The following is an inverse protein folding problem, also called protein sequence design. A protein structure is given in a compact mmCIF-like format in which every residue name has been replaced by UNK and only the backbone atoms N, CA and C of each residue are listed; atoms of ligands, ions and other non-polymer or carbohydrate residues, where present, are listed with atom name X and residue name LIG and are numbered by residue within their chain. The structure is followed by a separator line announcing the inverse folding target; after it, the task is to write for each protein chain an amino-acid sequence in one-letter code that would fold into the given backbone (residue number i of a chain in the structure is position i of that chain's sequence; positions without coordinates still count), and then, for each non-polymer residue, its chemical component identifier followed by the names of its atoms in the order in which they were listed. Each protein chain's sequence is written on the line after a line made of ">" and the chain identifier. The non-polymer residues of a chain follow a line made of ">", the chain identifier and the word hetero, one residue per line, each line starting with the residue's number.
data_IF_110939399781
#
_entry.id   IF_110939399781
#
_cell.length_a   1.000
_cell.length_b   1.000
_cell.length_c   1.000
_cell.angle_alpha   90.00
_cell.angle_beta   90.00
_cell.angle_gamma   90.00
#
_symmetry.space_group_name_H-M   'P 1'
#
loop_
_entity.id
_entity.type
_entity.pdbx_description
1 polymer ?
#
# COMPACT_ATOMS: atom_id res chain seq x y z
N UNK A 1 -4.48 17.87 7.61
CA UNK A 1 -5.57 18.53 6.18
C UNK A 1 -5.50 17.30 4.95
N UNK A 2 -4.52 16.66 4.47
CA UNK A 2 -3.94 15.45 3.64
C UNK A 2 -5.02 14.41 3.98
N UNK A 3 -5.12 14.16 5.34
CA UNK A 3 -6.22 12.26 4.90
C UNK A 3 -7.25 12.87 5.35
N UNK A 4 -8.03 14.13 5.35
CA UNK A 4 -9.02 14.30 5.34
C UNK A 4 -9.83 14.51 3.98
N UNK A 5 -8.68 15.25 3.29
CA UNK A 5 -9.20 14.68 1.31
C UNK A 5 -8.57 14.08 0.89
N UNK A 6 -7.97 13.21 1.54
CA UNK A 6 -7.87 11.23 0.67
C UNK A 6 -9.22 10.85 1.25
N UNK A 7 -9.64 10.93 2.72
CA UNK A 7 -11.10 10.67 2.89
C UNK A 7 -11.85 10.94 1.76
N UNK A 8 -12.07 12.46 1.79
CA UNK A 8 -13.15 12.75 0.87
C UNK A 8 -13.03 12.43 -0.97
N UNK A 9 -11.58 11.86 -0.90
CA UNK A 9 -11.25 10.99 -2.35
C UNK A 9 -11.97 9.77 -2.39
N UNK A 10 -12.38 9.07 -1.35
CA UNK A 10 -12.96 7.69 -1.23
C UNK A 10 -12.02 6.95 -0.74
N UNK A 11 -10.98 6.95 0.47
CA UNK A 11 -9.62 6.67 0.41
C UNK A 11 -10.88 6.24 2.15
N UNK A 12 -10.48 4.76 2.55
CA UNK A 12 -11.14 4.55 3.79
C UNK A 12 -10.00 4.44 5.04
N UNK A 13 -10.40 5.39 5.95
CA UNK A 13 -9.58 5.38 7.09
C UNK A 13 -10.37 4.84 7.93
N UNK A 14 -10.01 4.17 8.74
CA UNK A 14 -10.43 3.83 10.25
C UNK A 14 -10.35 5.23 11.57
N UNK A 15 -9.31 6.12 11.22
CA UNK A 15 -9.17 6.79 12.01
C UNK A 15 -8.60 7.73 11.26
N UNK A 16 -8.67 9.32 11.21
CA UNK A 16 -8.64 10.46 9.65
C UNK A 16 -7.66 11.27 11.17
N UNK A 17 -7.61 11.65 12.51
CA UNK A 17 -7.15 12.08 13.44
C UNK A 17 -5.67 11.70 13.81
N UNK A 18 -5.84 10.35 14.23
CA UNK A 18 -4.34 9.40 14.28
C UNK A 18 -3.66 9.28 13.18
N UNK A 19 -3.91 8.72 12.16
CA UNK A 19 -3.08 8.76 10.55
C UNK A 19 -2.28 9.73 10.15
N UNK A 20 -1.41 9.62 10.18
CA UNK A 20 -0.39 10.55 9.48
C UNK A 20 0.14 10.50 8.00
N UNK A 21 -0.21 11.20 7.55
CA UNK A 21 0.05 10.92 6.09
C UNK A 21 1.23 12.01 5.51
N UNK A 22 2.62 11.59 5.35
CA UNK A 22 3.57 12.51 4.69
C UNK A 22 3.28 13.20 2.92
N UNK A 23 4.59 14.30 3.08
CA UNK A 23 3.74 15.16 1.67
C UNK A 23 4.35 13.91 0.12
N UNK A 24 3.48 14.11 -0.45
CA UNK A 24 3.21 13.50 -2.39
C UNK A 24 3.39 12.24 -2.02
N UNK A 25 2.48 12.06 -0.79
CA UNK A 25 1.83 10.38 -0.55
C UNK A 25 0.53 10.57 -1.70
N UNK A 26 1.08 9.37 -2.78
CA UNK A 26 0.31 9.17 -4.11
C UNK A 26 -0.57 7.99 -3.51
N UNK A 27 -2.33 8.22 -3.69
CA UNK A 27 -3.28 7.55 -4.00
C UNK A 27 -3.64 6.92 -4.89
N UNK A 28 -4.55 5.98 -5.28
CA UNK A 28 -5.00 5.68 -6.27
C UNK A 28 -5.99 6.40 -6.52
N UNK A 29 -5.86 7.15 -7.97
CA UNK A 29 -6.83 7.96 -8.71
C UNK A 29 -8.02 7.72 -9.51
N UNK A 30 -7.99 6.20 -9.07
CA UNK A 30 -9.16 5.38 -10.29
C UNK A 30 -10.11 4.87 -8.91
N UNK A 31 -9.34 4.15 -8.04
CA UNK A 31 -10.42 3.17 -7.04
C UNK A 31 -9.90 3.66 -5.58
N UNK A 32 -9.69 4.81 -5.42
CA UNK A 32 -9.54 5.15 -3.92
C UNK A 32 -10.42 4.25 -3.04
N UNK A 33 -11.46 3.94 -3.70
CA UNK A 33 -12.51 3.09 -2.23
C UNK A 33 -12.14 1.98 -2.03
N UNK A 34 -11.22 1.08 -2.65
CA UNK A 34 -10.21 0.07 -2.27
C UNK A 34 -9.29 0.17 -1.50
N UNK A 35 -8.67 1.49 -0.65
CA UNK A 35 -7.45 1.23 -0.15
C UNK A 35 -8.29 1.81 1.65
N UNK A 36 -7.71 1.14 2.32
CA UNK A 36 -8.32 0.57 3.46
C UNK A 36 -7.08 1.01 4.71
N UNK A 37 -7.33 1.98 5.55
CA UNK A 37 -5.95 2.18 6.31
C UNK A 37 -6.64 2.50 7.48
N UNK A 38 -5.96 1.30 8.51
CA UNK A 38 -5.84 1.30 9.79
C UNK A 38 -6.10 2.37 10.76
N UNK A 39 -6.20 2.62 12.27
CA UNK A 39 -5.71 3.27 12.99
C UNK A 39 -4.01 3.53 13.14
N UNK A 40 -3.59 4.72 13.71
CA UNK A 40 -1.82 4.80 14.43
C UNK A 40 -1.25 4.19 12.92
N UNK A 41 -1.83 4.45 11.38
CA UNK A 41 -0.68 4.65 10.45
C UNK A 41 0.54 5.63 10.34
N UNK A 42 1.24 5.24 10.14
CA UNK A 42 2.60 6.63 9.44
C UNK A 42 2.69 6.10 7.83
N UNK A 43 2.53 6.51 7.27
CA UNK A 43 3.35 6.80 5.59
C UNK A 43 4.03 7.83 5.19
N UNK A 44 5.20 7.39 5.19
CA UNK A 44 6.03 8.88 4.90
C UNK A 44 6.10 9.38 3.20
N UNK A 45 6.81 10.35 3.45
CA UNK A 45 6.92 11.36 1.97
C UNK A 45 6.61 10.27 0.86
N UNK A 46 6.08 10.66 -0.03
CA UNK A 46 6.45 9.98 -1.79
C UNK A 46 5.69 8.49 -2.08
N UNK A 47 5.50 8.43 -0.97
CA UNK A 47 5.10 6.88 -1.51
C UNK A 47 3.82 6.94 -1.70
N UNK A 48 3.98 5.47 -2.62
CA UNK A 48 2.37 5.07 -3.80
C UNK A 48 1.56 3.91 -3.46
N UNK A 49 0.14 4.18 -3.85
CA UNK A 49 -0.72 3.32 -2.87
C UNK A 49 -1.40 2.91 -4.48
N UNK A 50 -1.16 1.58 -4.93
CA UNK A 50 -1.85 1.47 -6.21
C UNK A 50 -2.93 0.05 -6.14
N UNK A 51 -4.50 0.33 -6.00
CA UNK A 51 -4.91 -0.72 -6.27
C UNK A 51 -5.39 -1.26 -7.67
N UNK A 52 -5.16 -0.88 -8.75
CA UNK A 52 -5.43 -1.24 -9.99
C UNK A 52 -4.10 -1.66 -10.58
N UNK A 53 -3.69 -2.91 -11.37
CA UNK A 53 -2.60 -3.28 -11.89
C UNK A 53 -2.54 -4.01 -13.31
N UNK A 54 -1.62 -4.09 -14.17
CA UNK A 54 -2.02 -5.12 -15.09
C UNK A 54 -1.06 -6.13 -15.01
N UNK A 55 -1.86 -7.45 -14.89
CA UNK A 55 -1.68 -8.49 -14.94
C UNK A 55 -1.16 -9.50 -15.76
N UNK A 56 0.10 -9.37 -15.89
CA UNK A 56 1.37 -9.06 -16.87
C UNK A 56 1.13 -11.04 -17.49
N UNK A 57 0.69 -12.05 -16.24
CA UNK A 57 0.65 -13.32 -16.31
C UNK A 57 -0.22 -13.85 -17.54
N UNK A 58 -1.53 -13.25 -17.61
CA UNK A 58 -1.99 -13.95 -17.95
C UNK A 58 -2.70 -12.65 -19.73
N UNK A 59 -1.66 -11.85 -19.84
CA UNK A 59 -1.96 -11.28 -21.09
C UNK A 59 -1.99 -12.23 -22.76
N UNK A 60 -1.13 -13.37 -21.98
CA UNK A 60 -1.79 -14.33 -23.88
C UNK A 60 -3.08 -14.80 -23.39
N UNK A 61 -4.14 -14.55 -22.77
CA UNK A 61 -5.39 -15.40 -22.66
C UNK A 61 -6.22 -14.50 -23.50
N UNK A 62 -6.11 -13.21 -24.01
CA UNK A 62 -6.64 -12.27 -24.61
C UNK A 62 -6.16 -11.33 -25.42
N UNK A 63 -6.11 -12.45 -26.82
CA UNK A 63 -5.33 -11.55 -28.10
C UNK A 63 -5.75 -9.94 -28.25
N UNK A 64 -6.87 -9.78 -28.36
CA UNK A 64 -7.37 -8.56 -28.67
C UNK A 64 -7.46 -7.35 -27.58
N UNK A 65 -7.24 -8.09 -26.39
CA UNK A 65 -6.51 -6.90 -25.73
C UNK A 65 -5.24 -6.52 -24.66
N UNK A 66 -4.36 -5.46 -25.51
CA UNK A 66 -3.22 -5.61 -25.09
C UNK A 66 -3.14 -5.22 -23.43
N UNK A 67 -3.75 -4.49 -22.76
CA UNK A 67 -3.64 -4.33 -21.25
C UNK A 67 -4.86 -5.09 -21.04
N UNK A 68 -4.64 -5.62 -19.78
CA UNK A 68 -5.93 -5.56 -19.38
C UNK A 68 -5.58 -5.69 -17.99
N UNK A 69 -6.65 -4.51 -17.23
CA UNK A 69 -6.22 -4.05 -15.51
C UNK A 69 -6.90 -5.30 -14.99
N UNK A 70 -6.43 -5.60 -13.65
CA UNK A 70 -6.57 -5.97 -12.59
C UNK A 70 -7.22 -4.42 -11.53
N UNK A 71 -7.87 -4.73 -10.56
CA UNK A 71 -8.27 -4.25 -9.35
C UNK A 71 -8.56 -5.13 -7.90
N UNK A 72 -8.11 -4.44 -6.83
CA UNK A 72 -8.59 -5.25 -5.79
C UNK A 72 -8.05 -4.60 -4.25
N UNK A 73 -8.20 -4.66 -3.19
CA UNK A 73 -8.02 -4.22 -2.10
C UNK A 73 -6.99 -3.90 -1.55
N UNK A 74 -6.51 -2.87 -1.03
CA UNK A 74 -5.34 -2.80 -0.58
C UNK A 74 -5.50 -2.11 1.04
N UNK A 75 -4.88 -3.01 1.46
CA UNK A 75 -5.43 -3.06 3.12
C UNK A 75 -4.16 -2.67 4.12
N UNK A 76 -3.96 -1.73 4.66
CA UNK A 76 -3.25 -1.12 5.64
C UNK A 76 -3.81 -1.67 7.15
N UNK A 77 -3.20 -2.38 7.88
CA UNK A 77 -3.96 -2.54 9.23
C UNK A 77 -3.12 -1.42 9.93
N UNK A 78 -3.77 -1.63 11.37
CA UNK A 78 -3.30 -0.65 12.49
C UNK A 78 -2.04 -0.69 13.06
N UNK A 79 -1.09 -0.02 13.47
CA UNK A 79 -0.46 0.86 13.82
C UNK A 79 0.78 0.06 13.21
N UNK A 80 0.56 0.58 11.73
CA UNK A 80 1.48 0.38 10.30
C UNK A 80 2.38 1.62 10.09
N UNK A 81 3.72 1.56 10.28
CA UNK A 81 4.76 2.41 9.53
C UNK A 81 5.32 1.84 8.41
N UNK A 82 5.33 3.06 7.31
CA UNK A 82 5.41 3.04 5.45
C UNK A 82 6.60 4.21 5.59
N UNK A 83 7.77 3.59 5.30
CA UNK A 83 9.15 4.44 4.88
C UNK A 83 8.68 5.53 3.60
N UNK A 84 9.83 5.89 3.32
CA UNK A 84 9.79 7.06 2.12
C UNK A 84 9.86 6.22 1.12
N UNK A 85 9.08 7.12 -0.01
CA UNK A 85 9.43 6.52 -1.25
C UNK A 85 9.11 4.88 -1.44
N UNK A 86 7.97 4.44 -0.47
CA UNK A 86 7.65 2.83 -1.03
C UNK A 86 6.73 3.31 -2.18
N UNK A 87 6.42 2.17 -2.65
CA UNK A 87 5.46 1.98 -3.37
C UNK A 87 4.51 0.01 -3.33
N UNK A 88 3.04 0.58 -2.86
CA UNK A 88 2.68 -0.68 -2.85
C UNK A 88 1.54 -1.15 -4.62
N UNK A 89 2.33 -1.94 -4.76
CA UNK A 89 2.45 -2.23 -6.49
C UNK A 89 1.16 -2.71 -7.06
N UNK A 90 0.51 -3.77 -6.14
CA UNK A 90 -1.07 -4.72 -6.06
C UNK A 90 -1.80 -4.31 -5.19
N UNK A 91 -2.66 -5.23 -5.09
CA UNK A 91 -3.59 -5.37 -4.28
C UNK A 91 -3.01 -6.31 -3.23
N UNK A 92 -2.96 -6.16 -1.66
CA UNK A 92 -2.33 -6.51 -0.82
C UNK A 92 -2.74 -5.86 0.51
N UNK A 93 -2.33 -7.10 1.52
CA UNK A 93 -2.75 -6.51 2.84
C UNK A 93 -1.12 -6.22 3.81
N UNK A 94 -0.93 -5.28 4.49
CA UNK A 94 -0.37 -4.94 5.28
C UNK A 94 0.07 -5.52 6.47
N UNK A 95 -0.05 -6.02 7.67
CA UNK A 95 -0.45 -6.81 8.88
C UNK A 95 0.00 -5.99 9.81
N UNK A 96 -1.09 -5.74 10.81
CA UNK A 96 -0.94 -4.99 11.63
C UNK A 96 0.74 -4.71 12.66
N UNK A 97 1.31 -3.39 13.30
CA UNK A 97 2.45 -3.62 13.56
C UNK A 97 3.52 -3.75 12.48
N UNK A 98 3.16 -3.89 11.11
CA UNK A 98 4.17 -3.75 10.01
C UNK A 98 4.81 -2.85 9.74
N UNK A 99 6.62 -2.58 9.97
CA UNK A 99 7.37 -1.63 9.71
C UNK A 99 7.82 -1.90 7.93
N UNK A 100 7.38 -0.67 7.30
CA UNK A 100 8.26 -0.90 6.02
C UNK A 100 9.44 -0.13 5.83
N UNK A 101 10.72 -0.07 5.41
CA UNK A 101 12.04 0.11 5.06
C UNK A 101 11.79 1.61 4.11
N UNK A 102 12.26 2.74 3.60
CA UNK A 102 12.38 3.35 2.59
C UNK A 102 12.62 2.18 1.52
N UNK A 103 12.23 3.20 -0.11
CA UNK A 103 12.07 2.59 -1.15
C UNK A 103 11.76 1.00 -1.50
N UNK A 104 10.69 0.49 -0.31
CA UNK A 104 10.07 -1.02 -0.75
C UNK A 104 9.29 -0.64 -2.13
N UNK A 105 9.47 -1.88 -2.66
CA UNK A 105 8.36 -2.09 -3.73
C UNK A 105 7.77 -3.44 -3.13
N UNK A 106 6.15 -3.72 -2.41
CA UNK A 106 5.51 -4.49 -1.60
C UNK A 106 4.43 -4.74 -2.69
N UNK A 107 4.78 -6.22 -3.30
CA UNK A 107 3.88 -6.81 -4.24
C UNK A 107 3.54 -8.39 -4.12
N UNK A 108 3.42 -8.47 -2.23
CA UNK A 108 2.87 -9.74 -1.81
C UNK A 108 2.53 -9.00 -0.30
N UNK A 109 1.85 -9.96 0.24
CA UNK A 109 1.10 -9.72 2.01
C UNK A 109 2.32 -9.38 2.55
N UNK A 110 2.21 -8.23 3.18
CA UNK A 110 2.98 -8.58 4.94
C UNK A 110 2.82 -9.07 5.93
N UNK A 111 3.48 -9.93 6.52
CA UNK A 111 2.50 -10.56 7.65
C UNK A 111 2.86 -9.40 9.04
N UNK A 112 1.33 -9.65 9.91
CA UNK A 112 1.99 -8.52 11.32
C UNK A 112 3.24 -8.48 11.93
N UNK A 113 3.73 -7.58 12.18
CA UNK A 113 4.81 -7.73 13.00
C UNK A 113 5.95 -7.50 12.64
N UNK A 114 6.12 -7.57 10.87
CA UNK A 114 7.35 -7.84 10.00
C UNK A 114 8.21 -6.46 9.80
N UNK A 115 9.09 -7.03 9.58
CA UNK A 115 10.18 -5.82 8.93
C UNK A 115 10.48 -5.84 7.95
N UNK A 116 10.32 -5.19 6.60
CA UNK A 116 10.56 -5.26 5.18
C UNK A 116 11.44 -4.65 4.79
N UNK A 117 12.34 -4.68 4.32
CA UNK A 117 13.71 -3.50 3.73
C UNK A 117 13.90 -4.45 2.47
N UNK A 118 14.61 -3.26 1.83
CA UNK A 118 15.05 -3.26 0.30
C UNK A 118 13.66 -3.95 -1.13
N UNK A 119 14.70 -4.02 -2.16
CA UNK A 119 13.91 -3.69 -3.35
C UNK A 119 13.93 -5.37 -3.70
N UNK A 120 14.27 -6.55 -2.86
CA UNK A 120 14.49 -8.17 -2.98
C UNK A 120 14.39 -7.85 -1.07
N UNK A 121 12.58 -8.06 -0.71
CA UNK A 121 12.75 -8.83 1.04
C UNK A 121 13.23 -10.18 0.89
N UNK A 122 14.67 -10.33 1.39
CA UNK A 122 15.49 -11.21 1.64
C UNK A 122 15.72 -11.15 3.07
N UNK A 123 15.42 -11.95 3.87
CA UNK A 123 15.45 -11.74 5.66
C UNK A 123 15.39 -10.94 6.60
N UNK A 124 14.35 -11.31 6.82
CA UNK A 124 13.55 -11.26 8.54
C UNK A 124 14.82 -11.87 9.95
N UNK A 125 15.00 -10.58 10.03
CA UNK A 125 15.63 -10.38 11.67
C UNK A 125 14.54 -10.92 12.30
N UNK A 126 14.48 -11.83 13.27
CA UNK A 126 13.71 -11.80 14.22
C UNK A 126 14.45 -11.15 15.85
N UNK A 127 13.61 -10.16 15.95
CA UNK A 127 14.02 -9.83 17.02
C UNK A 127 13.10 -10.50 18.29
N UNK A 128 13.60 -11.04 19.30
CA UNK A 128 13.08 -11.63 20.45
C UNK A 128 12.34 -10.89 21.26
#
# INVERSE_FOLDING_TARGET
>A
MRVVLQSMRGVNFKNISNTQIGDNVGFDGIYPHNIYIGDRCGIAAGTRILTHFIDTERLSEHPDHHFRYYQGKVIIEDDVFIGMNCVIAKPVTIGKGAIIGANVVITKDVPAGAVMVGAKAINIKQVG
#
